data_IF_260756693286
#
_entry.id   IF_260756693286
#
_cell.length_a   1.000
_cell.length_b   1.000
_cell.length_c   1.000
_cell.angle_alpha   90.00
_cell.angle_beta   90.00
_cell.angle_gamma   90.00
#
_symmetry.space_group_name_H-M   'P 1'
#
loop_
_entity.id
_entity.type
_entity.pdbx_description
1 polymer ?
#
# COMPACT_ATOMS: atom_id res chain seq x y z
N UNK A 1 -6.43 -71.63 -1.69
CA UNK A 1 -5.47 -72.00 -0.71
C UNK A 1 -4.74 -73.08 -1.93
N UNK A 2 -3.57 -73.29 -2.30
CA UNK A 2 -2.99 -74.68 -2.74
C UNK A 2 -1.74 -75.01 -1.80
N UNK A 3 -1.80 -76.11 -1.30
CA UNK A 3 -0.62 -77.04 -0.33
C UNK A 3 0.26 -77.59 -1.76
N UNK A 4 1.59 -77.09 -1.45
CA UNK A 4 2.60 -77.84 -2.68
C UNK A 4 3.78 -77.90 -1.63
N UNK A 5 4.20 -79.25 -0.67
CA UNK A 5 5.48 -79.65 -0.27
C UNK A 5 6.61 -80.20 -1.64
N UNK A 6 7.39 -79.51 -1.15
CA UNK A 6 8.62 -79.58 -1.89
C UNK A 6 10.37 -79.44 -1.45
N UNK A 7 10.82 -81.08 -1.01
CA UNK A 7 11.49 -81.08 -0.47
C UNK A 7 12.89 -80.37 0.44
N UNK A 8 13.40 -80.52 1.00
CA UNK A 8 14.46 -80.22 2.13
C UNK A 8 15.99 -80.56 1.21
N UNK A 9 16.45 -79.80 1.89
CA UNK A 9 18.46 -79.92 1.06
C UNK A 9 18.49 -79.28 2.61
N UNK A 10 19.08 -79.90 3.71
CA UNK A 10 19.47 -79.35 4.82
C UNK A 10 21.22 -79.18 4.12
N UNK A 11 22.02 -78.58 4.37
CA UNK A 11 23.85 -77.59 4.22
C UNK A 11 24.10 -76.96 5.22
N UNK A 12 23.94 -77.39 6.57
CA UNK A 12 24.71 -76.89 7.79
C UNK A 12 26.10 -77.00 7.83
N UNK A 13 27.08 -76.19 7.64
CA UNK A 13 28.58 -76.60 7.66
C UNK A 13 29.47 -75.22 7.44
N UNK A 14 30.10 -74.74 8.85
CA UNK A 14 31.09 -73.77 9.00
C UNK A 14 30.63 -72.66 8.98
N UNK A 15 30.55 -72.02 10.47
CA UNK A 15 31.08 -70.27 10.50
C UNK A 15 32.30 -70.42 10.88
N UNK A 16 32.67 -69.24 9.79
CA UNK A 16 33.49 -68.10 10.15
C UNK A 16 33.56 -66.96 10.41
N UNK A 17 32.97 -66.21 10.41
CA UNK A 17 33.19 -64.69 10.88
C UNK A 17 34.69 -64.26 11.04
N UNK A 18 35.20 -64.07 10.17
CA UNK A 18 36.49 -62.70 10.06
C UNK A 18 36.47 -61.88 8.87
N UNK A 19 36.09 -60.73 8.61
CA UNK A 19 36.72 -59.58 7.96
C UNK A 19 36.02 -58.91 7.07
N UNK A 20 35.74 -58.02 6.62
CA UNK A 20 34.67 -57.53 6.09
C UNK A 20 34.97 -57.08 4.24
N UNK A 21 34.41 -57.90 3.64
CA UNK A 21 34.99 -57.37 2.18
C UNK A 21 34.14 -55.36 2.03
N UNK A 22 35.23 -55.10 1.76
CA UNK A 22 34.86 -54.14 0.94
C UNK A 22 33.06 -53.22 1.07
N UNK A 23 32.97 -52.61 1.15
CA UNK A 23 31.64 -51.33 0.96
C UNK A 23 31.88 -51.28 -0.51
N UNK A 24 30.80 -52.00 -1.23
CA UNK A 24 30.13 -51.54 -2.51
C UNK A 24 29.71 -50.50 -2.17
N UNK A 25 30.27 -49.10 -2.94
CA UNK A 25 29.77 -47.54 -2.73
C UNK A 25 29.19 -47.92 -3.56
N UNK A 26 28.12 -48.33 -3.53
CA UNK A 26 26.60 -47.79 -4.87
C UNK A 26 26.26 -46.72 -5.17
N UNK A 27 27.39 -45.90 -5.60
CA UNK A 27 27.25 -44.17 -6.31
C UNK A 27 26.11 -43.71 -5.63
N UNK A 28 26.01 -42.90 -4.53
CA UNK A 28 24.85 -42.25 -4.56
C UNK A 28 25.06 -40.96 -5.80
N UNK A 29 23.55 -41.59 -6.50
CA UNK A 29 23.49 -40.43 -7.36
C UNK A 29 22.82 -39.20 -6.88
N UNK A 30 24.50 -38.02 -7.26
CA UNK A 30 23.40 -36.98 -6.75
C UNK A 30 22.16 -36.85 -7.16
N UNK A 31 21.39 -36.30 -6.47
CA UNK A 31 19.95 -35.96 -6.56
C UNK A 31 20.64 -34.90 -7.23
N UNK A 32 19.61 -34.38 -8.91
CA UNK A 32 20.03 -33.48 -9.52
C UNK A 32 19.80 -32.71 -8.25
N UNK A 33 21.10 -31.27 -8.93
CA UNK A 33 20.44 -29.80 -7.92
C UNK A 33 18.90 -30.09 -8.93
N UNK A 34 18.40 -29.90 -8.43
CA UNK A 34 16.87 -29.67 -8.66
C UNK A 34 16.54 -28.22 -9.20
N UNK A 35 16.09 -27.91 -10.77
CA UNK A 35 16.09 -26.97 -11.79
C UNK A 35 15.74 -25.65 -10.79
N UNK A 36 17.14 -24.84 -10.59
CA UNK A 36 16.38 -23.57 -9.82
C UNK A 36 16.38 -22.66 -10.96
N UNK A 37 16.26 -23.28 -12.06
CA UNK A 37 15.95 -22.17 -13.04
C UNK A 37 15.09 -21.00 -13.27
N UNK A 38 13.84 -21.92 -12.78
CA UNK A 38 12.57 -21.97 -12.48
C UNK A 38 12.22 -20.97 -11.64
N UNK A 39 12.81 -20.96 -10.19
CA UNK A 39 12.66 -20.64 -9.20
C UNK A 39 13.62 -18.83 -8.85
N UNK A 40 14.78 -18.96 -9.69
CA UNK A 40 15.31 -17.85 -10.19
C UNK A 40 14.64 -17.04 -11.30
N UNK A 41 14.00 -17.41 -12.24
CA UNK A 41 13.31 -16.66 -13.20
C UNK A 41 12.19 -16.10 -12.75
N UNK A 42 11.02 -16.62 -11.81
CA UNK A 42 10.33 -16.25 -10.91
C UNK A 42 11.11 -14.95 -9.97
N UNK A 43 11.95 -15.05 -9.09
CA UNK A 43 12.61 -14.18 -8.35
C UNK A 43 12.89 -12.90 -9.12
N UNK A 44 13.28 -13.03 -10.63
CA UNK A 44 13.77 -11.96 -11.37
C UNK A 44 12.59 -11.16 -11.88
N UNK A 45 11.21 -12.05 -11.87
CA UNK A 45 10.42 -11.57 -12.48
C UNK A 45 9.19 -10.96 -11.13
N UNK A 46 9.89 -11.45 -10.25
CA UNK A 46 9.03 -10.58 -8.86
C UNK A 46 9.61 -9.16 -8.62
N UNK A 47 11.16 -9.32 -8.71
CA UNK A 47 11.55 -8.06 -8.44
C UNK A 47 11.61 -7.28 -9.83
N UNK A 48 11.36 -7.40 -10.87
CA UNK A 48 10.77 -6.39 -11.94
C UNK A 48 9.52 -6.41 -11.82
N UNK A 49 8.64 -6.76 -11.34
CA UNK A 49 7.29 -6.12 -11.08
C UNK A 49 7.30 -5.63 -10.13
N UNK A 50 7.99 -5.43 -8.95
CA UNK A 50 8.20 -4.65 -7.70
C UNK A 50 8.68 -3.36 -8.26
N UNK A 51 9.82 -3.31 -9.26
CA UNK A 51 10.63 -2.19 -9.42
C UNK A 51 9.53 -1.36 -10.53
N UNK A 52 8.14 -1.82 -11.58
CA UNK A 52 7.46 -1.44 -12.21
C UNK A 52 6.30 -0.40 -11.42
N UNK A 53 5.98 -1.63 -10.45
CA UNK A 53 4.88 -1.03 -9.28
C UNK A 53 5.04 0.20 -8.71
N UNK A 54 6.38 0.05 -8.13
CA UNK A 54 7.19 1.04 -7.20
C UNK A 54 7.02 2.36 -8.66
N UNK A 55 7.75 1.97 -9.73
CA UNK A 55 7.93 3.36 -10.20
C UNK A 55 6.26 4.31 -10.85
N UNK A 56 5.39 3.51 -11.61
CA UNK A 56 4.02 3.83 -11.38
C UNK A 56 3.27 4.24 -10.41
N UNK A 57 3.45 3.78 -8.96
CA UNK A 57 2.97 4.16 -7.82
C UNK A 57 3.84 6.10 -7.60
N UNK A 58 5.01 5.97 -7.69
CA UNK A 58 5.70 7.11 -7.50
C UNK A 58 5.17 8.39 -8.70
N UNK A 59 4.99 7.98 -9.64
CA UNK A 59 4.28 8.84 -11.14
C UNK A 59 2.83 9.34 -10.55
N UNK A 60 2.16 8.15 -10.32
CA UNK A 60 0.51 9.01 -9.88
C UNK A 60 0.56 9.44 -8.61
N UNK A 61 1.77 9.51 -7.59
CA UNK A 61 1.66 10.27 -6.18
C UNK A 61 2.24 11.88 -6.71
N UNK A 62 3.34 11.72 -7.61
CA UNK A 62 3.55 12.92 -8.53
C UNK A 62 2.32 13.82 -9.14
N UNK A 63 1.59 12.97 -9.74
CA UNK A 63 0.62 13.21 -10.56
C UNK A 63 -0.52 13.91 -9.52
N UNK A 64 -0.93 12.98 -8.28
CA UNK A 64 -1.78 13.87 -7.47
C UNK A 64 -1.28 15.06 -7.04
N UNK A 65 0.19 15.11 -6.47
CA UNK A 65 0.76 16.06 -5.88
C UNK A 65 0.78 17.51 -6.71
N UNK A 66 1.08 17.19 -7.79
CA UNK A 66 0.49 18.09 -8.82
C UNK A 66 -0.49 18.91 -9.35
N UNK A 67 -2.12 18.01 -9.12
CA UNK A 67 -3.20 18.76 -9.07
C UNK A 67 -3.59 19.19 -7.27
N UNK A 68 -3.30 18.44 -6.32
CA UNK A 68 -3.68 19.13 -4.98
C UNK A 68 -3.09 20.51 -4.86
N UNK A 69 -1.48 20.34 -5.31
CA UNK A 69 -1.46 21.67 -5.05
C UNK A 69 -2.28 23.17 -5.32
N UNK A 70 -2.20 23.43 -6.81
CA UNK A 70 -3.12 24.01 -7.22
C UNK A 70 -4.01 24.41 -6.67
N UNK A 71 -5.03 23.17 -6.54
CA UNK A 71 -6.35 23.41 -5.81
C UNK A 71 -6.72 23.74 -4.50
N UNK A 72 -5.47 23.47 -3.64
CA UNK A 72 -5.26 24.27 -2.75
C UNK A 72 -4.86 25.33 -2.16
N UNK A 73 -4.20 25.84 -3.01
CA UNK A 73 -3.75 27.63 -3.10
C UNK A 73 -5.43 28.09 -3.54
N UNK A 74 -5.72 27.57 -4.69
CA UNK A 74 -6.82 28.59 -4.89
C UNK A 74 -8.06 28.64 -3.72
N UNK A 75 -8.36 27.78 -2.91
CA UNK A 75 -8.85 27.40 -2.20
C UNK A 75 -8.54 28.14 -0.96
N UNK A 76 -7.23 28.10 -0.60
CA UNK A 76 -6.72 29.00 0.04
C UNK A 76 -7.35 30.42 0.16
N UNK A 77 -6.81 30.91 -1.54
CA UNK A 77 -7.34 32.55 -1.88
C UNK A 77 -8.51 32.68 -1.83
N UNK A 78 -9.65 31.86 -2.29
CA UNK A 78 -10.87 31.95 -1.73
C UNK A 78 -11.38 32.27 -0.61
N UNK A 79 -10.92 32.03 0.57
CA UNK A 79 -11.17 31.92 1.71
C UNK A 79 -10.72 32.99 2.38
N UNK A 80 -10.04 33.63 1.96
CA UNK A 80 -9.35 34.91 2.37
C UNK A 80 -10.43 36.33 1.58
N UNK A 81 -10.86 35.75 0.59
CA UNK A 81 -11.73 36.75 -0.53
C UNK A 81 -12.94 36.74 0.58
N UNK A 82 -13.66 35.59 0.53
CA UNK A 82 -15.04 35.72 1.33
C UNK A 82 -15.06 36.26 2.66
N UNK A 83 -13.86 35.94 3.45
CA UNK A 83 -13.48 36.73 4.50
C UNK A 83 -13.38 38.23 4.55
N UNK A 84 -12.64 38.95 3.35
CA UNK A 84 -12.72 40.06 3.38
C UNK A 84 -13.84 40.95 3.05
N UNK A 85 -14.40 40.10 2.02
CA UNK A 85 -15.88 40.46 1.74
C UNK A 85 -16.94 40.33 2.89
N UNK A 86 -16.58 39.63 4.12
CA UNK A 86 -17.62 39.29 4.83
C UNK A 86 -17.25 40.89 5.92
N UNK A 87 -15.81 40.92 5.96
CA UNK A 87 -16.06 42.32 6.76
C UNK A 87 -16.56 43.47 6.30
N UNK A 88 -16.20 43.44 4.90
CA UNK A 88 -16.55 45.13 3.99
C UNK A 88 -18.06 45.29 4.50
N UNK A 89 -18.75 43.74 4.32
CA UNK A 89 -20.02 43.87 4.41
C UNK A 89 -20.53 44.31 6.00
N UNK A 90 -20.23 43.86 7.09
CA UNK A 90 -19.79 44.55 8.69
C UNK A 90 -20.04 45.81 8.26
N UNK A 91 -18.88 45.95 7.59
CA UNK A 91 -18.63 47.47 7.75
C UNK A 91 -19.57 48.59 7.08
N UNK A 92 -20.22 48.17 5.92
CA UNK A 92 -21.52 48.68 4.96
C UNK A 92 -22.98 48.79 6.21
N UNK A 93 -22.88 47.45 6.72
CA UNK A 93 -24.27 47.62 7.22
C UNK A 93 -24.21 48.22 8.74
N UNK A 94 -23.14 48.23 9.23
CA UNK A 94 -22.57 49.54 10.71
C UNK A 94 -23.16 50.65 10.18
N UNK A 95 -22.44 51.33 9.48
CA UNK A 95 -22.24 52.33 8.42
C UNK A 95 -24.46 53.07 8.33
N UNK A 96 -24.79 52.33 7.40
CA UNK A 96 -26.12 51.96 7.14
C UNK A 96 -27.24 52.23 8.70
N UNK A 97 -26.92 51.53 9.46
CA UNK A 97 -27.67 51.51 10.97
C UNK A 97 -27.08 52.56 11.53
N UNK A 98 -25.47 53.25 11.67
CA UNK A 98 -26.31 54.61 12.74
C UNK A 98 -26.52 55.81 11.32
N UNK A 99 -26.42 55.84 10.17
CA UNK A 99 -27.21 56.70 9.18
C UNK A 99 -28.66 56.55 9.46
N UNK A 100 -29.31 55.08 9.45
CA UNK A 100 -30.97 55.12 9.41
C UNK A 100 -31.09 55.56 11.62
N UNK A 101 -30.36 55.57 12.23
CA UNK A 101 -30.22 55.57 13.58
C UNK A 101 -30.21 57.92 13.89
N UNK A 102 -29.34 57.87 13.25
CA UNK A 102 -29.37 59.68 12.50
C UNK A 102 -30.81 60.07 12.01
N UNK A 103 -31.34 59.67 11.06
CA UNK A 103 -32.30 60.11 10.64
C UNK A 103 -33.82 60.03 11.56
N UNK A 104 -33.80 58.53 11.83
CA UNK A 104 -35.00 58.80 12.97
C UNK A 104 -34.70 59.82 13.90
N UNK A 105 -33.41 60.09 14.22
CA UNK A 105 -33.51 60.80 15.61
C UNK A 105 -33.74 62.34 15.02
N UNK A 106 -33.27 62.44 14.13
CA UNK A 106 -33.77 63.85 13.57
C UNK A 106 -34.75 64.09 13.40
N UNK A 107 -35.49 63.18 12.97
CA UNK A 107 -37.12 63.19 12.29
C UNK A 107 -38.16 63.89 13.66
N UNK A 108 -37.82 62.79 15.17
CA UNK A 108 -38.33 62.96 16.52
C UNK A 108 -38.00 63.89 16.97
N UNK A 109 -37.07 64.93 16.38
CA UNK A 109 -36.45 66.66 16.97
C UNK A 109 -37.50 67.78 16.95
N UNK A 110 -37.65 67.58 15.55
CA UNK A 110 -38.58 68.38 14.65
C UNK A 110 -40.25 68.34 15.20
N UNK A 111 -40.60 67.31 15.27
CA UNK A 111 -42.29 67.26 15.73
C UNK A 111 -42.25 68.12 17.71
N UNK A 112 -41.19 68.04 18.18
CA UNK A 112 -41.84 68.62 19.53
C UNK A 112 -40.81 70.15 19.69
N UNK A 113 -40.83 70.75 19.05
CA UNK A 113 -40.41 72.31 18.75
C UNK A 113 -41.92 72.91 18.10
N UNK A 114 -43.42 72.45 17.96
CA UNK A 114 -44.72 73.17 17.40
C UNK A 114 -45.27 73.62 18.49
#
# INVERSE_FOLDING_TARGET
MPKGKGAIKQQQGGHSLAAPSTPETAAASPESPGDLTDSQELATMMERLILKDGAAIEEIREEICAQVKPIASMLKKHEQEIQGVGEKLKEVEGRTEASEAEMGSSSSQIQVLE
#
